data_IF_615806333488
#
_entry.id   IF_615806333488
#
_cell.length_a   1.000
_cell.length_b   1.000
_cell.length_c   1.000
_cell.angle_alpha   90.00
_cell.angle_beta   90.00
_cell.angle_gamma   90.00
#
_symmetry.space_group_name_H-M   'P 1'
#
loop_
_entity.id
_entity.type
_entity.pdbx_description
1 polymer ?
#
# COMPACT_ATOMS: atom_id res chain seq x y z
N UNK A 1 -4.32 -15.07 -8.64
CA UNK A 1 -3.48 -16.01 -7.81
C UNK A 1 -3.42 -16.08 -6.47
N UNK A 2 -4.01 -17.32 -6.21
CA UNK A 2 -3.54 -17.49 -4.23
C UNK A 2 -2.58 -17.78 -3.70
N UNK A 3 -2.00 -17.09 -2.99
CA UNK A 3 -0.15 -17.28 -2.66
C UNK A 3 -0.35 -18.07 -1.37
N UNK A 4 0.40 -19.09 -1.40
CA UNK A 4 0.83 -19.64 0.45
C UNK A 4 1.48 -18.46 1.21
N UNK A 5 1.51 -18.97 2.07
CA UNK A 5 2.19 -17.68 3.55
C UNK A 5 3.64 -17.88 3.23
N UNK A 6 4.16 -18.62 2.58
CA UNK A 6 5.91 -18.88 2.48
C UNK A 6 5.93 -18.32 0.91
N UNK A 7 5.00 -17.89 -0.17
CA UNK A 7 5.23 -17.41 -1.38
C UNK A 7 6.06 -16.02 -1.48
N UNK A 8 7.01 -15.68 -2.20
CA UNK A 8 7.52 -14.50 -2.36
C UNK A 8 6.79 -14.05 -3.98
N UNK A 9 5.99 -12.81 -4.19
CA UNK A 9 5.60 -12.38 -5.40
C UNK A 9 6.18 -10.84 -5.52
N UNK A 10 6.84 -11.16 -7.20
CA UNK A 10 7.69 -10.17 -7.73
C UNK A 10 6.72 -9.79 -8.74
N UNK A 11 6.48 -8.35 -8.76
CA UNK A 11 6.28 -7.29 -10.24
C UNK A 11 7.34 -6.40 -10.18
N UNK A 12 7.77 -6.55 -11.32
CA UNK A 12 8.78 -5.80 -11.94
C UNK A 12 8.22 -5.30 -13.59
N UNK A 13 8.70 -4.03 -13.71
CA UNK A 13 8.64 -3.09 -14.72
C UNK A 13 7.15 -3.20 -15.74
N UNK A 14 6.40 -3.17 -14.68
CA UNK A 14 4.82 -3.03 -15.09
C UNK A 14 4.50 -0.98 -15.26
N UNK A 15 3.20 -1.16 -16.06
CA UNK A 15 2.43 -0.38 -15.97
C UNK A 15 1.42 -0.83 -15.37
N UNK A 16 0.81 -0.51 -14.43
CA UNK A 16 -0.33 -0.49 -13.72
C UNK A 16 -1.68 0.32 -13.76
N UNK A 17 -2.43 0.91 -14.62
CA UNK A 17 -3.59 1.67 -14.86
C UNK A 17 -5.01 0.61 -14.35
N UNK A 18 -5.05 1.77 -13.20
CA UNK A 18 -6.56 1.28 -12.40
C UNK A 18 -7.54 1.38 -13.70
N UNK A 19 -8.93 0.90 -13.36
CA UNK A 19 -9.59 1.13 -14.25
C UNK A 19 -11.10 1.96 -13.87
N UNK A 20 -11.55 2.97 -14.61
CA UNK A 20 -12.72 3.54 -14.43
C UNK A 20 -13.23 3.14 -13.20
N UNK A 21 -13.95 4.42 -12.50
CA UNK A 21 -14.78 4.57 -10.94
C UNK A 21 -15.69 3.20 -11.19
N UNK A 22 -16.33 3.41 -12.46
CA UNK A 22 -17.56 2.10 -12.68
C UNK A 22 -16.98 0.85 -13.00
N UNK A 23 -15.99 0.24 -13.34
CA UNK A 23 -15.44 -0.83 -13.81
C UNK A 23 -14.39 -1.39 -12.53
N UNK A 24 -14.87 -2.97 -12.68
CA UNK A 24 -14.02 -4.15 -11.56
C UNK A 24 -12.41 -3.78 -12.04
N UNK A 25 -11.45 -4.02 -11.00
CA UNK A 25 -10.48 -3.62 -10.85
C UNK A 25 -10.26 -1.86 -10.24
N UNK A 26 -10.46 -1.78 -9.44
CA UNK A 26 -10.59 -0.70 -8.40
C UNK A 26 -9.67 -0.28 -7.85
N UNK A 27 -8.66 -1.34 -7.63
CA UNK A 27 -7.25 -1.10 -6.70
C UNK A 27 -6.18 -1.45 -7.83
N UNK A 28 -5.22 -0.85 -7.99
CA UNK A 28 -4.14 -1.18 -8.91
C UNK A 28 -3.45 -2.74 -8.14
N UNK A 29 -2.86 -2.85 -6.84
CA UNK A 29 -2.53 -4.03 -6.29
C UNK A 29 -2.92 -4.38 -5.20
N UNK A 30 -3.55 -5.76 -5.05
CA UNK A 30 -4.08 -6.32 -3.96
C UNK A 30 -3.57 -7.64 -3.28
N UNK A 31 -2.97 -6.84 -2.32
CA UNK A 31 -2.42 -8.33 -1.55
C UNK A 31 -2.53 -8.48 -0.34
N UNK A 32 -3.30 -9.89 -0.39
CA UNK A 32 -4.15 -10.35 0.98
C UNK A 32 -3.38 -11.59 1.33
N UNK A 33 -2.36 -12.27 0.98
CA UNK A 33 -1.72 -13.70 1.25
C UNK A 33 0.01 -13.82 0.64
N UNK A 34 0.79 -14.26 1.66
CA UNK A 34 2.26 -14.31 0.88
C UNK A 34 3.25 -13.62 1.89
N UNK A 35 4.36 -14.55 1.68
CA UNK A 35 5.74 -14.05 2.58
C UNK A 35 5.72 -12.53 2.23
N UNK A 36 5.99 -11.94 1.05
CA UNK A 36 6.33 -11.07 0.94
C UNK A 36 5.85 -10.75 -0.39
N UNK A 37 5.62 -9.49 -0.91
CA UNK A 37 5.27 -8.88 -2.19
C UNK A 37 6.61 -7.66 -1.99
N UNK A 38 7.56 -7.65 -3.61
CA UNK A 38 8.09 -6.81 -4.42
C UNK A 38 7.40 -6.02 -5.27
N UNK A 39 7.59 -5.18 -5.60
CA UNK A 39 6.94 -4.19 -6.31
C UNK A 39 7.98 -3.44 -6.54
N UNK A 40 8.91 -3.64 -8.08
CA UNK A 40 9.83 -2.88 -8.59
C UNK A 40 10.26 -2.29 -10.20
N UNK A 41 10.38 -1.18 -10.19
CA UNK A 41 10.62 -0.11 -11.32
C UNK A 41 8.67 -0.80 -12.00
N UNK A 42 7.85 -0.27 -11.35
CA UNK A 42 6.14 -0.22 -11.60
C UNK A 42 6.24 1.15 -11.39
N UNK A 43 4.66 1.43 -13.17
CA UNK A 43 4.05 2.67 -12.78
C UNK A 43 2.51 2.17 -12.54
N UNK A 44 2.02 2.53 -11.58
CA UNK A 44 1.27 2.64 -10.80
C UNK A 44 -0.24 3.69 -10.80
N UNK A 45 -1.02 3.81 -11.48
CA UNK A 45 -1.71 4.68 -11.01
C UNK A 45 -3.21 4.89 -11.91
N UNK A 46 -3.96 5.82 -11.78
CA UNK A 46 -5.63 5.92 -12.26
C UNK A 46 -6.39 5.06 -11.81
N UNK A 47 -6.11 4.82 -10.33
CA UNK A 47 -6.96 3.96 -9.42
C UNK A 47 -7.93 4.93 -8.93
N UNK A 48 -9.15 5.03 -9.27
CA UNK A 48 -9.81 6.51 -8.72
C UNK A 48 -11.32 5.66 -8.26
N UNK A 49 -11.73 4.19 -8.28
CA UNK A 49 -12.91 3.53 -7.22
C UNK A 49 -13.61 4.43 -6.30
N UNK A 50 -14.75 4.48 -5.94
CA UNK A 50 -15.39 4.68 -4.94
C UNK A 50 -14.59 3.66 -3.42
N UNK A 51 -14.58 4.22 -2.39
CA UNK A 51 -14.84 3.79 -0.95
C UNK A 51 -15.12 2.07 -0.72
N UNK A 52 -14.47 1.43 -0.37
CA UNK A 52 -13.25 1.44 -0.04
C UNK A 52 -11.74 1.38 -0.65
N UNK A 53 -11.98 1.40 -2.46
CA UNK A 53 -11.04 1.23 -3.46
C UNK A 53 -10.88 1.97 -3.87
N UNK A 54 -10.00 2.69 -4.51
CA UNK A 54 -9.33 3.38 -5.19
C UNK A 54 -7.74 3.43 -5.07
N UNK A 55 -7.24 2.61 -4.37
CA UNK A 55 -6.01 2.30 -3.71
C UNK A 55 -4.48 1.75 -5.35
N UNK A 56 -3.97 2.52 -5.10
CA UNK A 56 -2.74 2.35 -5.93
C UNK A 56 -2.21 0.79 -5.63
N UNK A 57 -2.15 0.71 -4.13
CA UNK A 57 -1.20 -0.74 -3.88
C UNK A 57 -2.13 -0.51 -2.38
N UNK A 58 -2.59 -1.71 -2.29
CA UNK A 58 -3.63 -2.61 -0.73
C UNK A 58 -2.56 -3.66 -0.26
N UNK A 59 -1.82 -3.58 0.99
CA UNK A 59 -1.53 -4.40 1.26
C UNK A 59 -1.65 -4.88 2.45
N UNK A 60 -2.77 -5.47 2.29
CA UNK A 60 -3.72 -6.16 3.41
C UNK A 60 -3.35 -7.73 3.69
N UNK A 61 -2.63 -8.14 4.62
CA UNK A 61 -1.70 -9.56 4.94
C UNK A 61 -2.49 -9.68 5.89
N UNK A 62 -3.10 -10.87 6.14
CA UNK A 62 -3.55 -11.52 7.54
C UNK A 62 -3.09 -12.28 8.24
N UNK A 63 -1.68 -12.49 7.52
CA UNK A 63 -0.26 -13.63 8.69
C UNK A 63 0.88 -12.31 8.35
N UNK A 64 2.20 -12.88 9.00
CA UNK A 64 3.09 -11.68 9.03
C UNK A 64 3.54 -11.76 7.16
N UNK A 65 3.58 -10.52 6.86
CA UNK A 65 4.14 -10.33 5.79
C UNK A 65 5.36 -9.17 4.96
N UNK A 66 5.89 -9.01 4.39
CA UNK A 66 6.90 -7.69 3.64
C UNK A 66 6.33 -7.63 2.35
N UNK A 67 6.74 -5.78 2.15
CA UNK A 67 5.94 -5.22 1.14
C UNK A 67 7.08 -4.22 1.19
N UNK A 68 7.74 -4.65 -0.47
CA UNK A 68 8.77 -4.27 -0.87
C UNK A 68 8.77 -3.17 -1.67
N UNK A 69 8.68 -1.76 -1.75
CA UNK A 69 8.55 -0.99 -3.21
C UNK A 69 9.86 -0.33 -3.16
N UNK A 70 10.45 -0.31 -4.42
CA UNK A 70 11.51 0.02 -5.30
C UNK A 70 11.65 0.28 -6.68
N UNK A 71 12.46 1.78 -6.79
CA UNK A 71 12.43 2.14 -7.85
C UNK A 71 10.70 2.69 -8.57
N UNK A 72 9.72 2.52 -7.67
CA UNK A 72 8.47 2.93 -8.44
C UNK A 72 7.92 4.18 -8.11
N UNK A 73 7.08 4.29 -9.05
CA UNK A 73 5.91 5.34 -8.85
C UNK A 73 4.36 5.16 -9.19
N UNK A 74 3.97 5.48 -8.13
CA UNK A 74 2.70 5.45 -7.67
C UNK A 74 1.87 6.71 -7.66
N UNK A 75 0.69 7.28 -8.60
CA UNK A 75 0.30 8.50 -8.80
C UNK A 75 -1.17 8.79 -8.78
N UNK A 76 -1.51 9.55 -9.03
CA UNK A 76 -3.07 10.04 -9.63
C UNK A 76 -4.17 8.26 -9.01
N UNK A 77 -3.54 7.83 -7.85
CA UNK A 77 -4.77 7.00 -6.98
C UNK A 77 -5.78 8.04 -6.29
N UNK A 78 -6.92 7.15 -5.80
CA UNK A 78 -7.22 7.61 -4.39
C UNK A 78 -6.18 7.75 -3.44
N UNK A 79 -6.01 6.65 -2.87
CA UNK A 79 -4.57 6.40 -2.14
C UNK A 79 -3.79 6.37 -2.69
N UNK A 80 -2.22 6.22 -1.97
CA UNK A 80 -1.08 5.81 -3.42
C UNK A 80 -0.92 4.44 -2.54
N UNK A 81 -0.45 4.00 -1.15
CA UNK A 81 -0.40 2.75 -0.21
C UNK A 81 -1.40 3.21 0.51
N UNK A 82 -2.25 1.77 0.84
CA UNK A 82 -2.54 1.72 1.78
C UNK A 82 -2.10 0.40 2.70
N UNK A 83 -1.73 0.25 3.37
CA UNK A 83 -1.10 -0.48 4.93
C UNK A 83 -2.28 -0.76 5.88
N UNK A 84 -2.68 -2.23 5.85
CA UNK A 84 -3.93 -2.60 6.43
C UNK A 84 -4.07 -3.83 6.96
N UNK A 85 -3.52 -4.45 7.59
CA UNK A 85 -3.00 -5.81 7.47
C UNK A 85 -4.89 -6.32 8.89
N UNK A 86 -4.80 -7.30 8.60
CA UNK A 86 -6.39 -7.83 8.80
C UNK A 86 -6.13 -8.60 9.88
N UNK A 87 -6.70 -9.16 10.93
CA UNK A 87 -6.63 -10.08 11.91
C UNK A 87 -5.47 -9.71 13.22
N UNK A 88 -5.03 -10.94 13.09
CA UNK A 88 -3.26 -11.23 14.29
C UNK A 88 -2.61 -10.68 13.22
N UNK A 89 -2.29 -10.37 11.72
CA UNK A 89 -1.50 -10.02 10.57
C UNK A 89 -0.83 -9.30 10.90
N UNK A 90 0.50 -8.79 10.44
CA UNK A 90 1.68 -8.03 10.86
C UNK A 90 2.27 -7.61 9.58
N UNK A 91 2.45 -6.26 8.93
CA UNK A 91 3.03 -6.16 8.47
C UNK A 91 4.32 -5.05 8.29
N UNK A 92 5.48 -5.98 7.97
CA UNK A 92 6.75 -4.92 7.66
C UNK A 92 6.72 -4.28 6.35
N UNK A 93 6.83 -3.03 6.11
CA UNK A 93 6.84 -2.31 4.66
C UNK A 93 8.33 -1.50 4.59
N UNK A 94 9.26 -1.48 3.47
CA UNK A 94 9.74 -0.67 3.04
C UNK A 94 9.43 0.09 1.80
N UNK A 95 9.81 1.38 1.62
CA UNK A 95 9.42 1.89 0.46
C UNK A 95 10.91 2.63 0.58
N UNK A 96 11.52 2.27 -0.83
CA UNK A 96 13.13 2.94 -0.85
C UNK A 96 12.81 3.52 -2.68
N UNK A 97 13.84 4.51 -2.71
CA UNK A 97 13.95 5.09 -4.29
C UNK A 97 12.48 5.39 -5.25
N UNK A 98 11.35 5.57 -4.30
CA UNK A 98 10.23 5.81 -4.92
C UNK A 98 9.52 6.88 -5.03
N UNK A 99 8.68 7.10 -5.84
CA UNK A 99 7.84 8.24 -5.60
C UNK A 99 6.09 8.32 -5.82
N UNK A 100 5.79 8.44 -4.31
CA UNK A 100 4.24 8.63 -3.96
C UNK A 100 3.44 9.56 -3.57
N UNK A 101 2.95 10.11 -5.07
CA UNK A 101 2.80 11.71 -5.62
C UNK A 101 1.25 12.11 -6.18
N UNK A 102 0.78 13.24 -5.85
CA UNK A 102 -0.83 13.18 -6.90
C UNK A 102 -1.64 12.46 -6.53
N UNK A 103 -1.86 11.49 -5.42
CA UNK A 103 -2.42 11.11 -5.43
C UNK A 103 -3.98 11.87 -4.42
N UNK A 104 -5.20 11.74 -4.36
CA UNK A 104 -6.55 12.58 -4.37
C UNK A 104 -6.73 12.49 -3.26
N UNK A 105 -6.34 11.60 -1.89
CA UNK A 105 -5.93 11.28 -0.81
C UNK A 105 -4.80 11.69 0.02
N UNK A 106 -4.65 9.90 0.52
CA UNK A 106 -2.90 10.06 1.35
C UNK A 106 -1.95 9.68 0.42
N UNK A 107 -0.85 10.43 0.54
CA UNK A 107 0.18 8.92 -0.12
C UNK A 107 0.11 7.87 0.41
N UNK A 108 0.67 7.78 1.36
CA UNK A 108 0.71 6.33 2.75
C UNK A 108 -0.23 6.52 3.22
N UNK A 109 -1.36 5.79 3.98
CA UNK A 109 -2.23 5.60 4.72
C UNK A 109 -1.90 4.15 5.20
N UNK A 110 -1.58 4.34 6.96
CA UNK A 110 -1.35 3.13 7.66
C UNK A 110 -2.69 2.94 8.65
N UNK A 111 -3.35 1.91 8.56
CA UNK A 111 -4.85 1.71 9.21
C UNK A 111 -4.91 0.57 10.17
N UNK A 112 -5.01 0.77 10.92
CA UNK A 112 -5.06 -0.54 12.36
C UNK A 112 -6.45 -0.93 12.23
N UNK A 113 -7.64 -0.66 11.81
CA UNK A 113 -8.76 -0.88 11.54
C UNK A 113 -8.77 -2.77 11.16
N UNK A 114 -9.38 -3.58 12.67
CA UNK A 114 -9.30 -5.07 12.00
C UNK A 114 -8.70 -5.41 12.34
N UNK A 115 -7.45 -5.05 12.87
CA UNK A 115 -5.67 -5.52 12.97
C UNK A 115 -5.51 -5.53 14.66
N UNK A 116 -4.68 -6.59 15.35
CA UNK A 116 -4.04 -6.67 16.56
C UNK A 116 -2.58 -6.61 15.99
N UNK A 117 -2.13 -7.10 15.20
CA UNK A 117 -0.82 -7.43 15.05
C UNK A 117 0.36 -6.25 14.58
N UNK A 118 -0.35 -5.15 14.54
CA UNK A 118 0.45 -3.72 13.45
C UNK A 118 1.20 -4.04 12.55
N UNK A 119 1.91 -2.65 12.36
CA UNK A 119 2.89 -2.31 11.14
C UNK A 119 3.72 -1.44 11.61
N UNK A 120 5.06 -1.60 10.56
CA UNK A 120 6.16 -0.79 11.07
C UNK A 120 6.59 -0.52 9.09
N UNK A 121 6.37 0.27 9.01
CA UNK A 121 6.90 1.50 7.67
C UNK A 121 8.10 2.02 7.85
N UNK A 122 8.77 1.68 6.84
CA UNK A 122 10.23 2.68 6.66
C UNK A 122 10.18 3.27 5.02
N UNK A 123 10.52 4.50 5.13
CA UNK A 123 10.23 5.09 3.71
C UNK A 123 11.98 5.81 4.01
N UNK A 124 12.36 5.89 2.59
CA UNK A 124 13.75 6.23 2.46
C UNK A 124 14.39 6.30 1.39
N UNK A 125 14.79 7.63 1.04
CA UNK A 125 15.16 8.22 -0.73
C UNK A 125 14.25 8.01 -1.27
N UNK A 126 12.68 8.65 -0.73
CA UNK A 126 11.60 8.41 -1.73
C UNK A 126 10.50 9.73 -1.15
N UNK A 127 9.99 9.97 -2.21
CA UNK A 127 8.86 11.79 -2.03
C UNK A 127 7.35 10.69 -1.69
N UNK A 128 6.40 11.09 -0.68
CA UNK A 128 5.52 11.25 -0.25
C UNK A 128 4.48 12.77 -0.57
N UNK A 129 4.67 13.29 -1.54
CA UNK A 129 4.25 14.88 -1.77
C UNK A 129 2.62 15.35 -3.11
N UNK A 130 2.42 16.68 -2.70
CA UNK A 130 1.57 16.54 -3.48
C UNK A 130 0.09 15.80 -3.66
N UNK A 131 -0.08 15.01 -2.48
CA UNK A 131 -1.35 14.36 -2.12
C UNK A 131 -2.34 15.25 -1.30
N UNK A 132 -3.26 15.16 -2.06
CA UNK A 132 -4.89 16.39 -1.95
C UNK A 132 -4.98 16.11 0.00
N UNK A 133 -4.65 15.27 0.15
CA UNK A 133 -5.30 15.03 1.68
C UNK A 133 -4.43 15.08 3.03
N UNK A 134 -3.16 14.18 2.46
CA UNK A 134 -2.27 14.47 3.63
C UNK A 134 -0.92 13.42 2.86
N UNK A 135 0.51 13.54 3.16
CA UNK A 135 1.20 13.21 2.66
C UNK A 135 1.30 11.88 3.18
N UNK A 136 1.49 11.47 4.50
CA UNK A 136 1.27 9.95 5.11
C UNK A 136 -0.10 10.38 6.66
N UNK A 137 -0.64 9.59 6.48
CA UNK A 137 -2.01 9.37 7.18
C UNK A 137 -1.90 8.54 8.38
N UNK A 138 -2.38 8.41 9.37
CA UNK A 138 -2.65 7.10 10.24
C UNK A 138 -4.04 7.20 10.25
N UNK A 139 -4.85 6.24 10.60
CA UNK A 139 -6.12 5.83 11.33
C UNK A 139 -6.06 4.17 12.07
N UNK A 140 -6.06 4.30 13.50
CA UNK A 140 -5.88 3.78 14.07
C UNK A 140 -6.70 3.86 15.12
N UNK A 141 -8.34 2.79 15.58
CA UNK A 141 -9.20 2.71 16.71
C UNK A 141 -8.15 2.61 17.67
N UNK A 142 -9.44 3.21 18.75
CA UNK A 142 -8.87 3.20 19.71
C UNK A 142 -8.59 2.04 20.39
N UNK A 143 -7.69 1.30 21.25
CA UNK A 143 -7.17 -0.07 21.66
C UNK A 143 -6.59 -0.78 20.46
N UNK A 144 -6.27 0.35 18.92
CA UNK A 144 -5.96 -0.58 18.01
C UNK A 144 -4.46 -0.99 17.64
N UNK A 145 -4.03 -1.41 16.93
CA UNK A 145 -2.46 -2.05 17.03
C UNK A 145 -1.61 -1.26 17.14
N UNK A 146 -0.22 -1.37 17.10
CA UNK A 146 1.06 -0.79 16.88
C UNK A 146 1.13 -0.22 15.62
N UNK A 147 1.17 1.00 15.36
CA UNK A 147 1.74 1.53 13.49
C UNK A 147 3.33 2.24 13.99
N UNK A 148 4.05 2.06 13.22
CA UNK A 148 5.67 2.68 13.13
C UNK A 148 5.32 3.23 11.53
N UNK A 149 6.03 4.62 11.54
CA UNK A 149 5.97 4.77 10.64
C UNK A 149 7.53 6.08 10.52
N UNK A 150 9.28 5.31 10.10
CA UNK A 150 10.31 6.17 9.83
C UNK A 150 10.28 6.69 8.50
N UNK A 151 10.55 8.02 8.43
CA UNK A 151 10.43 8.35 6.92
C UNK A 151 12.35 9.62 6.99
N UNK A 152 13.25 9.15 6.10
CA UNK A 152 14.54 9.54 6.04
C UNK A 152 15.00 9.87 4.39
#
# INVERSE_FOLDING_TARGET
>A
MNAAATDVVVLRGLDINGAPPNAPGLNGIRFLAGAALHVEECLIHGSTGAAPNGNGIVFAPSGTSELYVHNSTIIRNNNGVRIQPTGSGVASVLIDNSRIDNNNLAGLKAEGTDNTGGSNTTIVNSSVSGNTNAGISILNPVGGPIIKIGAD
#
